data_IF_496545666479
#
_entry.id   IF_496545666479
#
_cell.length_a   1.000
_cell.length_b   1.000
_cell.length_c   1.000
_cell.angle_alpha   90.00
_cell.angle_beta   90.00
_cell.angle_gamma   90.00
#
_symmetry.space_group_name_H-M   'P 1'
#
loop_
_entity.id
_entity.type
_entity.pdbx_description
1 polymer ?
#
# COMPACT_ATOMS: atom_id res chain seq x y z
N UNK A 1 2.57 12.38 11.00
CA UNK A 1 3.24 12.73 9.18
C UNK A 1 3.91 10.84 9.61
N UNK A 2 3.35 10.46 8.40
CA UNK A 2 3.75 9.39 7.86
C UNK A 2 4.78 8.56 8.15
N UNK A 3 5.83 9.09 8.47
CA UNK A 3 7.54 8.28 8.68
C UNK A 3 7.40 8.56 9.72
N UNK A 4 6.94 8.65 11.25
CA UNK A 4 6.89 8.73 12.51
C UNK A 4 5.76 7.35 12.79
N UNK A 5 5.19 7.13 12.10
CA UNK A 5 4.03 6.24 12.72
C UNK A 5 4.59 4.60 11.65
N UNK A 6 5.24 4.74 10.12
CA UNK A 6 5.16 3.86 9.54
C UNK A 6 6.34 2.61 9.96
N UNK A 7 7.25 3.37 10.50
CA UNK A 7 8.34 2.30 11.42
C UNK A 7 7.68 1.36 12.64
N UNK A 8 6.92 2.21 13.40
CA UNK A 8 6.01 1.23 14.36
C UNK A 8 5.25 0.32 13.69
N UNK A 9 4.43 0.63 12.65
CA UNK A 9 3.66 -0.41 11.68
C UNK A 9 4.71 -1.73 11.52
N UNK A 10 5.67 -1.08 10.67
CA UNK A 10 6.41 -2.26 10.24
C UNK A 10 7.05 -3.48 11.76
N UNK A 11 6.84 -2.97 12.76
CA UNK A 11 7.14 -3.70 13.83
C UNK A 11 6.11 -4.30 14.81
N UNK A 12 4.72 -4.23 14.15
CA UNK A 12 3.83 -4.85 14.48
C UNK A 12 3.85 -6.13 14.24
N UNK A 13 3.86 -7.61 14.71
CA UNK A 13 3.50 -8.85 14.31
C UNK A 13 2.05 -8.96 13.80
N UNK A 14 1.53 -8.31 12.75
CA UNK A 14 0.65 -8.50 11.92
C UNK A 14 0.17 -9.58 10.72
N UNK A 15 -0.96 -10.14 10.06
CA UNK A 15 -1.24 -11.08 9.09
C UNK A 15 -1.09 -9.90 7.95
N UNK A 16 -1.41 -8.65 8.03
CA UNK A 16 -1.40 -7.33 7.23
C UNK A 16 -1.19 -6.16 7.69
N UNK A 17 0.03 -5.83 7.07
CA UNK A 17 0.03 -4.40 7.47
C UNK A 17 -0.53 -3.34 6.04
N UNK A 18 -1.21 -2.67 6.52
CA UNK A 18 -1.90 -1.43 5.41
C UNK A 18 -1.81 0.27 6.13
N UNK A 19 -1.48 1.03 4.82
CA UNK A 19 -1.37 2.07 5.04
C UNK A 19 -2.87 2.77 4.45
N UNK A 20 -3.51 3.57 5.10
CA UNK A 20 -4.57 4.68 4.98
C UNK A 20 -4.16 5.35 4.52
N UNK A 21 -4.25 6.49 3.68
CA UNK A 21 -3.69 7.44 3.18
C UNK A 21 -4.80 8.29 2.65
N UNK A 22 -5.60 8.62 3.65
CA UNK A 22 -6.67 9.41 3.48
C UNK A 22 -7.74 10.23 4.79
N UNK A 23 -7.87 11.55 4.31
CA UNK A 23 -7.33 12.41 3.24
C UNK A 23 -6.10 12.41 2.81
N UNK A 24 -5.81 12.73 1.17
CA UNK A 24 -4.51 13.38 1.51
C UNK A 24 -5.00 14.81 1.73
N UNK A 25 -3.45 15.44 1.66
CA UNK A 25 -3.27 16.50 1.98
C UNK A 25 -1.94 17.53 1.51
N UNK A 26 -1.22 16.03 1.25
CA UNK A 26 0.27 16.17 0.86
C UNK A 26 0.75 15.41 0.30
N UNK A 27 1.48 15.68 -1.04
CA UNK A 27 2.30 14.24 -1.49
C UNK A 27 2.76 13.04 -0.69
N UNK A 28 2.83 12.10 -0.87
CA UNK A 28 3.65 10.95 0.29
C UNK A 28 4.34 10.18 -0.43
N UNK A 29 5.86 9.86 0.01
CA UNK A 29 6.72 8.87 -0.82
C UNK A 29 6.88 7.84 0.06
N UNK A 30 6.49 6.51 -0.65
CA UNK A 30 6.49 5.25 0.18
C UNK A 30 7.72 4.28 0.03
N UNK A 31 8.71 5.02 -1.01
CA UNK A 31 9.95 3.82 -1.51
C UNK A 31 10.64 3.73 -0.35
N UNK A 32 11.01 4.09 0.87
CA UNK A 32 11.84 3.58 1.49
C UNK A 32 11.06 2.65 2.83
N UNK A 33 9.73 2.43 2.58
CA UNK A 33 9.01 1.11 3.11
C UNK A 33 8.69 0.39 1.84
N UNK A 34 8.54 0.44 0.69
CA UNK A 34 8.49 -0.94 -0.06
C UNK A 34 9.65 -1.50 -0.29
N UNK A 35 9.40 -3.15 -0.43
CA UNK A 35 10.70 -4.15 -0.57
C UNK A 35 11.32 -4.40 -1.99
N UNK A 36 11.17 -3.60 -2.66
CA UNK A 36 11.72 -4.05 -3.79
C UNK A 36 10.81 -5.26 -4.76
N UNK A 37 9.64 -4.90 -4.57
CA UNK A 37 9.24 -6.10 -5.15
C UNK A 37 8.33 -7.52 -4.16
N UNK A 38 9.43 -7.53 -3.36
CA UNK A 38 8.83 -8.77 -2.34
C UNK A 38 8.30 -8.87 -2.07
N UNK A 39 7.92 -8.02 -1.43
CA UNK A 39 6.12 -7.97 0.06
C UNK A 39 5.24 -8.92 -0.39
N UNK A 40 4.84 -8.88 -1.47
CA UNK A 40 3.33 -9.39 -2.07
C UNK A 40 3.89 -11.14 -2.24
N UNK A 41 5.36 -11.31 -2.42
CA UNK A 41 5.61 -12.27 -3.72
C UNK A 41 6.74 -13.38 -2.48
N UNK A 42 6.68 -12.82 -1.47
CA UNK A 42 7.64 -13.70 -0.36
C UNK A 42 7.20 -15.00 0.24
N UNK A 43 5.81 -15.11 -0.66
CA UNK A 43 5.38 -16.40 0.27
C UNK A 43 6.35 -17.58 -0.40
N UNK A 44 7.17 -17.58 -1.20
CA UNK A 44 8.47 -18.95 -1.43
C UNK A 44 9.74 -18.32 -0.94
N UNK A 45 10.13 -18.28 0.28
CA UNK A 45 11.88 -17.92 0.80
C UNK A 45 12.46 -19.37 0.46
N UNK A 46 13.45 -19.19 -0.47
CA UNK A 46 14.35 -20.50 -0.47
C UNK A 46 15.60 -20.20 0.42
N UNK A 47 15.72 -21.12 1.53
CA UNK A 47 16.72 -21.04 3.04
C UNK A 47 17.93 -21.17 2.42
N UNK A 48 18.96 -19.98 2.85
CA UNK A 48 20.40 -19.97 1.96
C UNK A 48 20.80 -20.88 3.12
N UNK A 49 20.60 -21.50 3.73
CA UNK A 49 21.59 -22.69 4.68
C UNK A 49 20.64 -23.98 4.37
N UNK A 50 19.78 -24.62 4.23
CA UNK A 50 19.13 -25.84 3.86
C UNK A 50 18.46 -26.11 2.55
N UNK A 51 18.13 -24.93 1.64
CA UNK A 51 17.68 -24.60 0.39
C UNK A 51 16.08 -24.61 0.02
N UNK A 52 15.83 -25.43 1.24
CA UNK A 52 14.81 -25.49 1.35
C UNK A 52 13.56 -24.15 1.09
N UNK A 53 12.30 -24.43 0.13
CA UNK A 53 11.72 -23.66 -0.16
C UNK A 53 10.67 -23.59 0.62
N UNK A 54 10.05 -22.65 1.85
CA UNK A 54 9.37 -22.38 2.63
C UNK A 54 8.32 -21.62 2.03
N UNK A 55 6.76 -21.91 2.41
CA UNK A 55 5.77 -21.07 2.86
C UNK A 55 6.14 -20.31 3.98
N UNK A 56 6.38 -19.27 4.30
CA UNK A 56 6.46 -17.90 5.46
C UNK A 56 4.29 -17.79 6.09
N UNK A 57 4.60 -18.37 6.91
CA UNK A 57 3.60 -18.17 7.13
C UNK A 57 2.97 -16.88 7.36
N UNK A 58 1.73 -16.10 7.03
CA UNK A 58 1.63 -14.85 7.34
C UNK A 58 1.70 -14.36 8.61
N UNK A 59 1.29 -15.12 9.89
CA UNK A 59 0.93 -14.82 11.04
C UNK A 59 2.50 -15.40 11.99
N UNK A 60 3.13 -16.03 11.26
CA UNK A 60 4.84 -16.32 12.29
C UNK A 60 5.79 -16.13 11.23
N UNK A 61 6.48 -14.63 11.43
CA UNK A 61 7.65 -14.08 11.54
C UNK A 61 8.69 -15.09 12.13
N UNK A 62 9.14 -16.39 11.11
CA UNK A 62 9.68 -17.40 12.05
C UNK A 62 11.28 -17.11 11.85
N UNK A 63 12.04 -16.30 12.55
CA UNK A 63 13.24 -16.10 12.71
C UNK A 63 14.02 -17.05 12.00
N UNK A 64 14.17 -18.33 11.92
CA UNK A 64 14.80 -19.46 11.54
C UNK A 64 13.86 -20.38 10.42
N UNK A 65 14.89 -20.81 9.95
CA UNK A 65 13.83 -21.90 9.29
C UNK A 65 13.40 -23.40 9.54
N UNK A 66 12.25 -23.65 9.78
CA UNK A 66 11.74 -24.45 10.16
C UNK A 66 12.79 -25.93 10.08
N UNK A 67 13.06 -26.30 8.97
CA UNK A 67 14.02 -27.50 8.81
C UNK A 67 14.69 -27.72 9.49
N UNK A 68 16.05 -26.43 9.40
CA UNK A 68 17.07 -26.57 9.47
C UNK A 68 17.55 -24.93 11.15
N UNK A 69 16.90 -24.82 11.86
CA UNK A 69 16.53 -23.91 12.44
C UNK A 69 17.91 -22.36 11.95
N UNK A 70 18.51 -22.41 10.76
CA UNK A 70 19.04 -21.40 10.76
C UNK A 70 18.32 -19.85 10.69
N UNK A 71 19.26 -19.08 10.77
CA UNK A 71 18.17 -17.59 11.30
C UNK A 71 18.16 -17.21 9.94
N UNK A 72 16.96 -17.13 9.43
CA UNK A 72 16.96 -16.43 8.00
C UNK A 72 17.06 -14.42 7.97
N UNK A 73 17.87 -14.24 7.07
CA UNK A 73 18.81 -13.09 7.14
C UNK A 73 17.22 -12.63 6.49
N UNK A 74 16.21 -11.35 7.23
CA UNK A 74 14.81 -11.13 7.09
C UNK A 74 14.71 -10.59 5.57
N UNK A 75 13.66 -10.59 4.76
CA UNK A 75 13.06 -9.27 4.42
C UNK A 75 12.55 -8.27 5.71
N UNK A 76 12.78 -7.14 4.73
CA UNK A 76 12.83 -5.71 6.16
C UNK A 76 11.12 -6.46 6.21
N UNK A 77 10.22 -6.35 7.04
CA UNK A 77 8.66 -5.71 7.23
C UNK A 77 8.34 -4.62 6.27
N UNK A 78 7.53 -5.03 5.45
CA UNK A 78 6.48 -3.74 4.52
C UNK A 78 5.12 -3.78 4.60
N UNK A 79 4.85 -2.36 3.69
CA UNK A 79 3.31 -2.48 3.42
C UNK A 79 2.78 -3.40 2.74
N UNK A 80 1.89 -4.18 2.98
CA UNK A 80 1.25 -4.99 2.26
C UNK A 80 -0.17 -4.64 1.26
N UNK A 81 -0.47 -3.34 1.50
CA UNK A 81 -1.80 -2.52 0.48
C UNK A 81 -1.63 -1.14 1.40
N UNK A 82 -2.20 -0.68 0.29
CA UNK A 82 -2.34 0.77 0.48
C UNK A 82 -4.12 0.82 0.02
N UNK A 83 -4.54 1.83 0.84
CA UNK A 83 -5.51 2.75 0.42
C UNK A 83 -5.37 4.55 0.33
N UNK A 84 -5.66 4.64 -0.81
CA UNK A 84 -5.26 6.20 -1.04
C UNK A 84 -7.02 7.10 -1.12
N UNK A 85 -7.28 8.29 -1.21
CA UNK A 85 -8.26 9.07 -1.60
C UNK A 85 -7.97 10.56 -1.34
N UNK A 86 -8.94 11.83 -1.46
CA UNK A 86 -9.19 12.49 -1.09
C UNK A 86 -10.53 12.84 0.20
N UNK A 87 -10.50 14.14 0.86
CA UNK A 87 -11.50 14.35 1.81
C UNK A 87 -13.29 14.32 0.83
N UNK A 88 -13.81 14.03 2.00
CA UNK A 88 -15.23 14.44 1.61
C UNK A 88 -15.68 15.40 2.13
N UNK A 89 -16.72 15.70 1.79
CA UNK A 89 -18.02 16.53 2.61
C UNK A 89 -17.47 18.40 2.06
N UNK A 90 -18.43 19.32 2.64
CA UNK A 90 -18.04 20.35 2.43
C UNK A 90 -17.18 21.00 2.88
N UNK A 91 -16.29 22.00 2.59
CA UNK A 91 -15.12 22.88 2.95
C UNK A 91 -13.82 21.94 2.78
N UNK A 92 -13.70 20.57 2.53
CA UNK A 92 -13.07 19.34 2.16
C UNK A 92 -11.59 20.12 1.93
N UNK A 93 -11.08 20.08 1.94
CA UNK A 93 -9.07 20.06 1.91
C UNK A 93 -8.86 19.93 0.21
N UNK A 94 -8.30 20.86 -0.89
CA UNK A 94 -7.45 20.30 -1.75
C UNK A 94 -6.98 19.13 -2.15
N UNK A 95 -7.35 18.34 -2.78
CA UNK A 95 -6.53 16.57 -2.94
C UNK A 95 -6.29 16.95 -4.78
N UNK A 96 -5.38 16.60 -4.39
CA UNK A 96 -4.37 16.82 -6.57
C UNK A 96 -4.31 15.38 -6.34
N UNK A 97 -5.03 15.40 -7.82
CA UNK A 97 -4.62 13.80 -8.93
C UNK A 97 -3.46 13.41 -8.58
N UNK A 98 -2.51 14.46 -9.27
CA UNK A 98 -1.03 13.79 -9.28
C UNK A 98 -0.41 13.34 -7.60
N UNK A 99 -0.86 13.58 -6.50
CA UNK A 99 -0.46 12.84 -5.33
C UNK A 99 -1.08 11.27 -5.71
N UNK A 100 -2.40 10.83 -5.80
CA UNK A 100 -3.31 9.90 -5.95
C UNK A 100 -2.38 8.72 -7.02
N UNK A 101 -1.89 9.55 -8.32
CA UNK A 101 -0.89 8.94 -9.20
C UNK A 101 0.30 8.82 -8.59
N UNK A 102 0.92 9.82 -7.52
CA UNK A 102 2.51 9.11 -7.27
C UNK A 102 2.05 7.92 -6.29
N UNK A 103 1.00 7.70 -5.55
CA UNK A 103 1.04 6.50 -4.98
C UNK A 103 0.70 5.05 -5.73
N UNK A 104 0.05 5.29 -6.42
CA UNK A 104 -0.68 4.30 -7.10
C UNK A 104 0.62 3.67 -8.40
N UNK A 105 1.45 4.54 -8.79
CA UNK A 105 3.14 4.53 -9.58
C UNK A 105 3.89 4.14 -8.68
N UNK A 106 4.18 4.18 -7.04
CA UNK A 106 5.00 3.53 -6.33
C UNK A 106 4.19 2.48 -5.58
N UNK A 107 3.00 2.10 -5.62
CA UNK A 107 2.71 0.93 -5.07
C UNK A 107 2.82 -0.38 -6.23
N UNK A 108 2.39 0.41 -7.55
CA UNK A 108 2.91 -0.75 -8.82
C UNK A 108 3.93 -1.16 -9.38
N UNK A 109 5.20 0.14 -8.96
CA UNK A 109 6.17 -0.03 -8.45
C UNK A 109 7.08 -0.88 -7.87
N UNK A 110 6.27 -1.53 -6.69
CA UNK A 110 6.66 -2.20 -5.22
C UNK A 110 5.61 -3.31 -5.72
N UNK A 111 4.91 -4.14 -6.95
CA UNK A 111 3.89 -4.68 -6.38
C UNK A 111 3.07 -4.45 -5.29
N UNK A 112 2.59 -3.54 -4.99
CA UNK A 112 2.16 -3.80 -3.22
C UNK A 112 0.12 -3.22 -4.24
N UNK A 113 -0.52 -3.67 -3.43
CA UNK A 113 -1.70 -4.11 -4.04
C UNK A 113 -2.18 -2.81 -3.79
N UNK A 114 -2.94 -1.56 -4.78
CA UNK A 114 -3.79 -0.53 -3.72
C UNK A 114 -4.68 -0.23 -4.55
N UNK A 115 -5.68 0.61 -3.62
CA UNK A 115 -6.89 1.10 -3.65
C UNK A 115 -7.40 2.26 -3.47
N UNK A 116 -7.60 2.62 -4.34
CA UNK A 116 -7.62 4.67 -5.04
C UNK A 116 -9.26 4.47 -4.67
N UNK A 117 -9.81 5.27 -3.36
CA UNK A 117 -11.10 4.56 -2.66
C UNK A 117 -12.41 6.24 -3.34
N UNK A 118 -11.51 7.07 -3.34
CA UNK A 118 -12.22 8.10 -3.74
C UNK A 118 -11.08 9.70 -4.61
N UNK A 119 -11.73 10.57 -5.40
CA UNK A 119 -10.61 12.09 -5.61
C UNK A 119 -11.04 13.08 -4.41
N UNK A 120 -11.80 12.65 -3.82
CA UNK A 120 -12.05 14.07 -2.64
C UNK A 120 -13.62 14.63 -3.63
N UNK A 121 -13.86 15.03 -2.40
CA UNK A 121 -14.86 16.04 -2.75
C UNK A 121 -14.10 18.04 -3.11
N UNK A 122 -13.35 18.03 -2.93
CA UNK A 122 -11.99 18.71 -3.32
C UNK A 122 -11.07 18.45 -4.47
N UNK A 123 -11.13 18.46 -5.43
CA UNK A 123 -10.03 17.34 -6.11
C UNK A 123 -9.90 18.25 -7.29
N UNK A 124 -8.53 18.31 -7.59
CA UNK A 124 -7.88 19.31 -8.48
C UNK A 124 -6.74 18.48 -9.53
N UNK A 125 -6.72 19.41 -10.86
CA UNK A 125 -5.90 17.96 -11.66
C UNK A 125 -5.08 19.16 -12.67
N UNK A 126 -3.97 19.83 -12.41
CA UNK A 126 -3.22 20.38 -13.50
C UNK A 126 -3.35 21.82 -12.51
N UNK A 127 -3.33 21.83 -11.31
CA UNK A 127 -3.69 23.35 -10.81
C UNK A 127 -5.29 23.74 -10.65
N UNK A 128 -6.05 23.21 -11.91
CA UNK A 128 -7.56 23.34 -12.13
C UNK A 128 -8.45 22.17 -11.12
N UNK A 129 -9.77 23.23 -10.62
CA UNK A 129 -10.87 22.09 -10.29
C UNK A 129 -10.74 21.05 -11.34
N UNK A 130 -10.81 19.61 -10.81
CA UNK A 130 -11.39 18.41 -11.46
C UNK A 130 -12.78 18.46 -11.22
N UNK A 131 -13.44 18.50 -11.71
CA UNK A 131 -14.96 18.19 -12.16
C UNK A 131 -15.65 16.88 -11.79
N UNK A 132 -16.32 16.70 -10.95
CA UNK A 132 -17.05 15.10 -10.47
C UNK A 132 -18.25 15.80 -10.55
N UNK A 133 -19.30 14.82 -10.61
CA UNK A 133 -20.86 14.89 -10.00
C UNK A 133 -20.95 14.45 -8.87
N UNK A 134 -20.49 13.38 -8.47
CA UNK A 134 -20.14 12.51 -7.21
C UNK A 134 -19.57 13.61 -6.40
N UNK A 135 -20.54 13.37 -4.78
CA UNK A 135 -20.64 14.88 -3.78
C UNK A 135 -18.76 14.63 -3.23
N UNK A 136 -18.13 13.68 -3.62
CA UNK A 136 -17.07 13.03 -2.56
C UNK A 136 -15.96 12.59 -3.45
N UNK A 137 -16.45 12.27 -5.11
CA UNK A 137 -15.60 11.72 -5.86
C UNK A 137 -15.55 9.87 -5.99
N UNK A 138 -16.51 9.63 -5.48
CA UNK A 138 -16.26 7.83 -4.75
C UNK A 138 -16.80 7.11 -6.88
N UNK A 139 -17.29 7.88 -7.46
CA UNK A 139 -17.66 7.11 -8.67
C UNK A 139 -16.39 6.75 -9.37
N UNK A 140 -16.47 5.28 -9.65
CA UNK A 140 -15.39 5.38 -10.40
C UNK A 140 -15.18 5.39 -11.65
N UNK A 141 -16.01 5.61 -12.64
CA UNK A 141 -16.30 5.98 -13.90
C UNK A 141 -15.93 7.16 -13.99
N UNK A 142 -16.18 8.14 -13.06
CA UNK A 142 -15.36 9.53 -12.90
C UNK A 142 -13.98 9.67 -12.74
N UNK A 143 -13.00 8.49 -12.66
CA UNK A 143 -11.55 8.41 -12.18
C UNK A 143 -10.96 8.60 -13.56
N UNK A 144 -9.94 9.43 -13.33
CA UNK A 144 -8.92 9.12 -14.68
C UNK A 144 -9.08 7.68 -15.19
N UNK A 145 -8.91 7.24 -16.44
CA UNK A 145 -9.18 5.64 -16.61
C UNK A 145 -7.48 4.56 -16.14
N UNK A 146 -6.10 5.62 -15.64
CA UNK A 146 -5.40 4.94 -15.10
C UNK A 146 -5.52 4.77 -12.99
N UNK A 147 -6.20 5.43 -12.97
CA UNK A 147 -6.75 5.59 -11.34
C UNK A 147 -8.09 4.82 -11.22
N UNK A 148 -8.62 4.17 -11.84
CA UNK A 148 -9.98 3.06 -11.83
C UNK A 148 -9.32 1.91 -11.25
N UNK A 149 -8.66 1.87 -10.03
CA UNK A 149 -7.73 0.96 -9.29
C UNK A 149 -8.55 0.40 -7.65
N UNK A 150 -9.40 -0.42 -7.75
CA UNK A 150 -9.31 -0.94 -6.54
C UNK A 150 -8.82 -3.13 -6.11
N UNK A 151 -7.34 -2.40 -6.14
CA UNK A 151 -6.92 -3.95 -6.21
C UNK A 151 -6.92 -4.16 -3.88
N UNK A 152 -7.51 -5.80 -3.99
CA UNK A 152 -7.08 -6.10 -2.47
C UNK A 152 -5.99 -6.66 -2.64
N UNK A 153 -5.68 -7.02 -1.02
CA UNK A 153 -4.19 -8.06 -0.82
C UNK A 153 -5.10 -9.44 -1.25
N UNK A 154 -4.25 -10.18 -1.66
CA UNK A 154 -4.67 -11.60 -1.48
C UNK A 154 -4.48 -12.09 -0.01
N UNK A 155 -5.23 -12.52 0.71
CA UNK A 155 -5.30 -12.77 2.18
C UNK A 155 -4.80 -14.26 2.09
N UNK A 156 -3.49 -15.21 2.45
CA UNK A 156 -3.44 -16.51 2.24
C UNK A 156 -3.74 -17.13 3.25
N UNK A 157 -4.85 -17.78 3.19
CA UNK A 157 -5.62 -18.65 4.62
C UNK A 157 -6.72 -19.51 3.49
N UNK A 158 -6.40 -20.61 3.67
CA UNK A 158 -6.26 -21.80 5.32
C UNK A 158 -5.29 -22.74 4.40
#
# INVERSE_FOLDING_TARGET
MADKRIPILLQIPASLRFLSCEPLLEEITLSRYHSNGIGYLAHKIKCSNCGITGINPPDKYYQYCWQCYAKMSWLEPTISWVICGGESGPQSRPCHIEWIESIVRQCQADNTPVFVKQLGANTHHQGQRFKIRDKKGGEIEEFPEHLRIREFPLLVGD
#
